data_IF_055011893271
#
_entry.id   IF_055011893271
#
_cell.length_a   1.000
_cell.length_b   1.000
_cell.length_c   1.000
_cell.angle_alpha   90.00
_cell.angle_beta   90.00
_cell.angle_gamma   90.00
#
_symmetry.space_group_name_H-M   'P 1'
#
loop_
_entity.id
_entity.type
_entity.pdbx_description
1 polymer ?
#
# COMPACT_ATOMS: atom_id res chain seq x y z
N UNK A 1 2.22 -14.10 -4.65
CA UNK A 1 1.98 -13.22 -3.50
C UNK A 1 0.43 -12.34 -3.68
N UNK A 2 0.01 -12.64 -2.83
CA UNK A 2 -1.33 -11.49 -2.54
C UNK A 2 -0.86 -10.49 -2.16
N UNK A 3 -0.89 -9.09 -3.05
CA UNK A 3 -1.11 -8.12 -2.61
C UNK A 3 -2.06 -7.20 -2.21
N UNK A 4 -2.30 -6.15 -1.23
CA UNK A 4 -3.20 -5.41 -1.06
C UNK A 4 -3.32 -3.69 -1.28
N UNK A 5 -4.05 -3.39 -1.73
CA UNK A 5 -4.52 -1.64 -1.72
C UNK A 5 -5.69 -1.00 -1.21
N UNK A 6 -5.57 -0.48 -0.50
CA UNK A 6 -7.22 0.75 0.06
C UNK A 6 -7.04 1.68 -0.53
N UNK A 7 -8.48 1.74 -1.45
CA UNK A 7 -8.58 3.11 -2.04
C UNK A 7 -9.99 3.60 -2.06
N UNK A 8 -10.39 4.88 -1.96
CA UNK A 8 -11.98 5.14 -2.46
C UNK A 8 -11.79 5.35 -4.14
N UNK A 9 -10.70 5.07 -5.01
CA UNK A 9 -11.06 5.07 -6.29
C UNK A 9 -11.09 3.50 -7.26
N UNK A 10 -12.13 2.10 -6.25
CA UNK A 10 -11.15 1.03 -6.76
C UNK A 10 -11.83 1.32 -8.23
N UNK A 11 -13.28 1.76 -8.56
CA UNK A 11 -14.18 1.78 -9.95
C UNK A 11 -13.02 2.01 -11.29
N UNK A 12 -12.37 3.30 -10.37
CA UNK A 12 -11.25 3.99 -11.47
C UNK A 12 -10.07 2.90 -11.77
N UNK A 13 -9.85 2.40 -10.44
CA UNK A 13 -8.35 1.33 -10.72
C UNK A 13 -9.36 0.48 -11.56
N UNK A 14 -10.24 -0.11 -11.47
CA UNK A 14 -10.43 -1.48 -12.54
C UNK A 14 -10.93 -1.14 -13.72
N UNK A 15 -11.61 -0.06 -13.75
CA UNK A 15 -11.57 0.58 -14.76
C UNK A 15 -10.71 0.91 -15.87
N UNK A 16 -9.85 1.43 -15.66
CA UNK A 16 -8.32 2.30 -16.16
C UNK A 16 -6.89 1.98 -15.25
N UNK A 17 -7.11 1.06 -14.75
CA UNK A 17 -6.02 0.64 -14.32
C UNK A 17 -5.33 1.37 -13.03
N UNK A 18 -4.44 1.37 -11.99
CA UNK A 18 -3.51 1.86 -11.12
C UNK A 18 -2.66 3.59 -11.82
N UNK A 19 -2.59 4.37 -11.52
CA UNK A 19 -1.86 5.36 -11.67
C UNK A 19 -0.87 5.59 -10.65
N UNK A 20 0.37 5.97 -11.21
CA UNK A 20 1.33 6.30 -9.72
C UNK A 20 1.15 7.62 -9.29
N UNK A 21 0.95 7.61 -7.94
CA UNK A 21 0.99 8.82 -6.73
C UNK A 21 2.54 9.36 -7.01
N UNK A 22 2.07 10.58 -6.25
CA UNK A 22 3.77 11.27 -6.19
C UNK A 22 3.28 12.14 -4.72
N UNK A 23 4.39 11.64 -3.65
CA UNK A 23 4.75 12.25 -2.34
C UNK A 23 6.04 12.18 -2.25
N UNK A 24 6.74 12.88 -0.82
CA UNK A 24 8.09 12.94 -0.54
C UNK A 24 8.19 12.13 0.66
N UNK A 25 7.41 11.33 1.50
CA UNK A 25 6.82 10.20 2.75
C UNK A 25 8.12 10.70 3.28
N UNK A 26 8.40 12.21 3.77
CA UNK A 26 9.20 12.95 4.87
C UNK A 26 10.62 12.28 4.24
N UNK A 27 11.07 11.59 3.60
CA UNK A 27 12.73 11.57 2.97
C UNK A 27 13.01 13.19 1.91
N UNK A 28 12.38 14.21 2.07
CA UNK A 28 12.60 15.18 1.35
C UNK A 28 12.98 14.52 0.00
N UNK A 29 12.74 13.41 -0.74
CA UNK A 29 12.81 13.08 -2.35
C UNK A 29 11.24 12.85 -2.58
N UNK A 30 11.03 13.28 -3.65
CA UNK A 30 9.88 12.74 -4.65
C UNK A 30 10.11 11.07 -5.16
N UNK A 31 9.02 10.35 -4.41
CA UNK A 31 8.96 9.03 -4.90
C UNK A 31 7.28 8.83 -5.25
N UNK A 32 7.35 7.73 -6.73
CA UNK A 32 6.12 7.59 -7.64
C UNK A 32 5.76 6.17 -7.58
N UNK A 33 4.55 5.83 -7.51
CA UNK A 33 4.20 4.42 -7.37
C UNK A 33 2.57 4.07 -7.31
N UNK A 34 2.56 3.25 -6.57
CA UNK A 34 1.46 2.47 -6.32
C UNK A 34 1.78 1.97 -4.72
N UNK A 35 0.86 2.14 -3.82
CA UNK A 35 1.62 1.62 -2.43
C UNK A 35 0.67 0.12 -2.23
N UNK A 36 1.37 -0.86 -2.21
CA UNK A 36 0.55 -2.39 -1.70
C UNK A 36 1.41 -2.89 -0.60
N UNK A 37 0.68 -3.52 0.22
CA UNK A 37 1.00 -4.00 0.93
C UNK A 37 0.61 -5.68 1.44
N UNK A 38 1.21 -6.52 2.01
CA UNK A 38 1.17 -8.31 2.41
C UNK A 38 -0.02 -8.86 3.31
N UNK A 39 -0.60 -7.21 3.96
CA UNK A 39 -1.81 -7.31 4.75
C UNK A 39 -2.91 -6.26 3.82
N UNK A 40 -4.45 -6.54 4.30
CA UNK A 40 -5.03 -5.62 4.18
C UNK A 40 -5.04 -4.57 5.28
N UNK A 41 -4.26 -3.25 5.06
CA UNK A 41 -4.33 -1.94 6.37
C UNK A 41 -5.91 -1.24 6.58
N UNK A 42 -5.51 -1.33 7.54
CA UNK A 42 -6.53 -0.41 8.50
C UNK A 42 -6.53 0.89 9.26
N UNK A 43 -7.13 1.53 9.91
CA UNK A 43 -6.12 2.74 10.48
C UNK A 43 -5.30 2.85 11.07
N UNK A 44 -4.77 3.78 10.74
CA UNK A 44 -3.48 3.91 11.42
C UNK A 44 -1.91 3.39 11.14
N UNK A 45 -2.56 2.24 10.18
CA UNK A 45 -1.26 1.32 9.55
C UNK A 45 -1.13 1.65 7.92
N UNK A 46 0.05 3.29 7.84
CA UNK A 46 -0.30 3.41 6.32
C UNK A 46 -1.09 4.60 6.09
N UNK A 47 -2.22 3.95 6.25
CA UNK A 47 -2.96 5.15 5.90
C UNK A 47 -3.32 6.31 7.06
N UNK A 48 -3.74 7.17 6.62
CA UNK A 48 -3.70 8.30 7.32
C UNK A 48 -5.11 8.35 8.15
N UNK A 49 -4.54 9.26 9.19
CA UNK A 49 -5.63 8.89 10.60
C UNK A 49 -7.24 9.82 9.85
N UNK A 50 -7.56 10.36 9.00
CA UNK A 50 -8.22 11.09 8.44
C UNK A 50 -8.95 10.29 6.87
N UNK A 51 -8.65 9.26 6.99
CA UNK A 51 -8.47 7.95 5.52
C UNK A 51 -9.70 7.16 5.91
N UNK A 52 -11.03 7.79 5.15
CA UNK A 52 -12.72 7.34 5.52
C UNK A 52 -12.68 5.87 5.40
N UNK A 53 -12.67 4.53 6.00
CA UNK A 53 -12.80 3.43 6.05
C UNK A 53 -14.05 2.76 5.29
N UNK A 54 -14.77 3.27 5.96
CA UNK A 54 -16.66 3.33 5.40
C UNK A 54 -16.68 3.44 3.61
N UNK A 55 -15.98 4.10 3.20
CA UNK A 55 -16.22 4.46 2.09
C UNK A 55 -14.80 4.31 1.26
N UNK A 56 -13.95 3.45 1.90
CA UNK A 56 -12.87 2.25 0.82
C UNK A 56 -13.18 1.31 0.76
N UNK A 57 -12.64 0.82 -0.41
CA UNK A 57 -12.79 -0.49 -0.84
C UNK A 57 -11.58 -0.84 -0.89
N UNK A 58 -11.24 -2.13 -0.69
CA UNK A 58 -10.23 -3.07 -0.83
C UNK A 58 -9.55 -4.06 -2.06
N UNK A 59 -8.56 -3.96 -2.46
CA UNK A 59 -7.98 -4.41 -3.82
C UNK A 59 -7.21 -5.51 -3.53
N UNK A 60 -7.37 -6.63 -4.57
CA UNK A 60 -6.07 -6.85 -4.44
C UNK A 60 -5.06 -7.25 -5.96
N UNK A 61 -4.17 -8.07 -5.89
CA UNK A 61 -2.83 -8.05 -6.82
C UNK A 61 -2.38 -9.14 -6.60
N UNK A 62 -2.21 -10.23 -7.48
CA UNK A 62 -1.09 -11.29 -7.16
C UNK A 62 0.07 -11.14 -8.17
N UNK A 63 1.13 -10.83 -7.72
CA UNK A 63 2.55 -10.87 -8.02
C UNK A 63 3.45 -11.91 -8.01
N UNK A 64 4.21 -12.09 -8.63
CA UNK A 64 5.78 -12.91 -8.15
C UNK A 64 6.45 -12.01 -7.16
N UNK A 65 6.70 -12.37 -6.10
CA UNK A 65 7.51 -11.58 -5.10
C UNK A 65 8.93 -11.30 -5.75
N UNK A 66 9.46 -11.92 -6.60
CA UNK A 66 10.54 -11.77 -6.65
C UNK A 66 10.93 -10.42 -8.01
N UNK A 67 10.02 -10.42 -8.61
CA UNK A 67 9.55 -9.28 -9.71
C UNK A 67 9.37 -7.84 -8.64
N UNK A 68 8.56 -7.73 -7.52
CA UNK A 68 8.76 -6.32 -6.80
C UNK A 68 9.39 -6.17 -5.97
N UNK A 69 10.14 -7.35 -5.32
CA UNK A 69 11.16 -7.36 -4.38
C UNK A 69 12.21 -6.08 -3.83
N UNK A 70 12.46 -5.12 -4.90
CA UNK A 70 13.32 -4.51 -5.27
C UNK A 70 12.74 -3.07 -5.25
N UNK A 71 11.36 -2.99 -4.81
CA UNK A 71 10.20 -1.87 -4.87
C UNK A 71 9.92 -1.98 -3.31
N UNK A 72 10.41 -2.97 -2.53
CA UNK A 72 9.71 -3.12 -1.01
C UNK A 72 10.44 -1.18 -0.53
N UNK A 73 9.50 -0.94 -0.14
CA UNK A 73 9.76 0.10 1.25
C UNK A 73 10.10 -0.28 2.58
N UNK A 74 11.21 -0.45 2.81
CA UNK A 74 12.36 -0.49 4.16
C UNK A 74 12.32 0.71 4.50
N UNK A 75 11.11 0.84 5.63
CA UNK A 75 11.59 2.55 6.83
C UNK A 75 12.69 2.10 7.50
N UNK A 76 13.78 2.72 7.10
CA UNK A 76 14.89 2.75 8.33
C UNK A 76 14.56 3.91 9.22
N UNK A 77 13.98 3.64 10.05
CA UNK A 77 13.79 4.39 11.30
C UNK A 77 15.07 4.92 11.55
N UNK A 78 14.84 6.16 12.06
CA UNK A 78 16.00 7.60 12.38
C UNK A 78 15.80 6.97 14.08
N UNK A 79 16.91 7.16 15.06
CA UNK A 79 16.68 6.71 16.74
C UNK A 79 15.52 7.28 16.72
N UNK A 80 15.38 8.44 16.90
CA UNK A 80 14.00 8.79 17.31
C UNK A 80 12.69 8.57 16.56
N UNK A 81 12.65 8.17 15.63
CA UNK A 81 11.65 6.88 15.14
C UNK A 81 11.58 6.13 15.77
N UNK A 82 12.88 5.52 16.63
CA UNK A 82 12.92 3.97 16.80
C UNK A 82 12.21 4.38 18.02
N UNK A 83 12.51 4.94 19.05
CA UNK A 83 11.89 5.56 20.33
C UNK A 83 10.55 5.62 20.43
N UNK A 84 10.25 6.35 19.40
CA UNK A 84 8.89 6.83 19.60
C UNK A 84 7.68 5.35 19.30
N UNK A 85 8.19 4.47 18.65
CA UNK A 85 7.67 3.22 17.64
C UNK A 85 8.16 2.32 19.21
N UNK A 86 9.21 2.28 19.89
CA UNK A 86 9.49 1.20 20.85
C UNK A 86 10.60 0.10 20.16
N UNK A 87 10.95 0.90 18.91
CA UNK A 87 11.44 -0.55 18.26
C UNK A 87 11.09 -1.74 17.51
N UNK A 88 9.59 -1.25 17.90
CA UNK A 88 8.51 -2.46 17.10
C UNK A 88 8.70 -2.77 15.64
N UNK A 89 8.55 -3.35 14.90
CA UNK A 89 8.85 -3.33 13.24
C UNK A 89 6.69 -3.60 13.10
N UNK A 90 6.22 -2.70 12.30
CA UNK A 90 5.38 -2.51 11.70
C UNK A 90 4.29 -3.73 11.90
N UNK A 91 4.93 -5.12 11.08
CA UNK A 91 4.18 -6.36 11.68
C UNK A 91 3.78 -6.48 10.09
N UNK A 92 3.98 -5.38 9.41
CA UNK A 92 3.70 -5.61 7.74
C UNK A 92 4.50 -5.02 7.20
N UNK A 93 4.60 -5.48 5.44
CA UNK A 93 5.52 -4.90 4.50
C UNK A 93 4.83 -3.89 3.61
N UNK A 94 5.61 -3.55 2.98
CA UNK A 94 5.20 -2.33 1.63
C UNK A 94 6.30 -2.50 0.74
N UNK A 95 5.30 -2.14 -0.61
CA UNK A 95 5.79 -1.99 -1.67
C UNK A 95 5.65 -0.70 -2.50
N UNK A 96 6.25 0.46 -2.61
CA UNK A 96 5.99 1.08 -3.59
C UNK A 96 6.34 0.97 -5.21
N UNK A 97 5.53 0.45 -6.12
CA UNK A 97 5.81 -0.26 -7.45
C UNK A 97 4.65 0.91 -8.68
N UNK A 98 5.94 0.95 -9.58
CA UNK A 98 5.32 1.49 -10.55
C UNK A 98 3.74 1.24 -10.78
N UNK A 99 2.99 1.63 -11.49
CA UNK A 99 2.01 1.48 -11.99
C UNK A 99 1.64 0.58 -12.79
N UNK A 100 2.74 0.87 -14.14
CA UNK A 100 2.61 0.09 -15.64
C UNK A 100 3.26 -1.51 -14.91
N UNK A 101 3.94 -1.58 -14.05
CA UNK A 101 4.30 -3.26 -13.51
C UNK A 101 2.92 -3.59 -12.72
N UNK A 102 2.34 -2.60 -12.13
CA UNK A 102 0.95 -3.65 -11.26
C UNK A 102 -0.14 -3.89 -12.84
N UNK A 103 -0.17 -3.11 -13.71
CA UNK A 103 -1.51 -2.90 -14.32
C UNK A 103 -1.38 -4.46 -15.11
N UNK A 104 -0.02 -5.05 -15.00
CA UNK A 104 0.40 -6.30 -15.84
C UNK A 104 -0.84 -7.54 -15.25
N UNK A 105 -1.25 -7.10 -14.36
CA UNK A 105 -1.54 -8.41 -13.39
C UNK A 105 -3.08 -7.87 -13.10
N UNK A 106 -3.46 -8.85 -13.04
CA UNK A 106 -5.89 -8.55 -12.35
C UNK A 106 -5.40 -8.10 -11.44
N UNK A 107 -6.16 -7.02 -11.42
CA UNK A 107 -6.74 -6.32 -10.01
C UNK A 107 -8.14 -6.92 -9.65
N UNK A 108 -8.50 -7.53 -8.50
CA UNK A 108 -9.76 -7.98 -7.63
C UNK A 108 -10.20 -6.82 -6.80
N UNK A 109 -11.60 -6.43 -6.87
CA UNK A 109 -12.07 -6.14 -5.64
C UNK A 109 -12.11 -7.21 -4.40
N UNK A 110 -11.98 -6.73 -3.76
CA UNK A 110 -12.19 -8.03 -1.95
C UNK A 110 -13.61 -7.21 -1.54
N UNK A 111 -14.53 -7.72 -1.82
CA UNK A 111 -15.98 -7.55 -0.98
C UNK A 111 -15.33 -7.54 0.42
N UNK A 112 -14.94 -6.48 1.48
CA UNK A 112 -15.18 -6.73 2.72
C UNK A 112 -15.94 -7.96 3.01
N UNK A 113 -15.05 -8.78 4.19
CA UNK A 113 -16.16 -9.58 5.20
C UNK A 113 -16.70 -8.82 6.28
N UNK A 114 -17.75 -8.81 6.22
CA UNK A 114 -18.50 -7.73 7.33
C UNK A 114 -17.51 -7.93 8.41
N UNK A 115 -17.22 -7.05 8.72
CA UNK A 115 -16.33 -7.30 10.34
C UNK A 115 -17.36 -7.00 11.17
N UNK A 116 -18.05 -8.27 11.68
CA UNK A 116 -18.50 -9.20 12.30
C UNK A 116 -17.79 -8.80 14.35
#
# INVERSE_FOLDING_TARGET
MIFYHRTHAADAILAKGFRNGLATYATGRPFSGVWLSDVPLGYGQGLAWDFDMETSQLLTVEMPLELVAKYEWVEILTPKQEAIYGGIPRGYREWLIPAKLVNRFAVKLIPEPELV
#
